data_IF_094173922523
#
_entry.id   IF_094173922523
#
_cell.length_a   1.000
_cell.length_b   1.000
_cell.length_c   1.000
_cell.angle_alpha   90.00
_cell.angle_beta   90.00
_cell.angle_gamma   90.00
#
_symmetry.space_group_name_H-M   'P 1'
#
loop_
_entity.id
_entity.type
_entity.pdbx_description
1 polymer ?
#
# COMPACT_ATOMS: atom_id res chain seq x y z
N UNK A 1 -33.78 -8.61 -6.82
CA UNK A 1 -32.67 -8.77 -6.24
C UNK A 1 -31.92 -10.36 -6.14
N UNK A 2 -33.07 -11.65 -5.47
CA UNK A 2 -32.57 -13.07 -5.75
C UNK A 2 -31.56 -13.62 -7.43
N UNK A 3 -32.14 -12.72 -8.41
CA UNK A 3 -31.68 -13.29 -9.36
C UNK A 3 -30.01 -12.56 -9.78
N UNK A 4 -29.81 -11.67 -9.31
CA UNK A 4 -28.11 -10.88 -9.33
C UNK A 4 -27.34 -11.99 -8.31
N UNK A 5 -28.20 -12.10 -7.28
CA UNK A 5 -27.44 -12.89 -6.39
C UNK A 5 -26.92 -14.02 -6.69
N UNK A 6 -27.56 -14.78 -8.20
CA UNK A 6 -27.30 -15.97 -8.48
C UNK A 6 -26.55 -15.60 -9.84
N UNK A 7 -26.51 -14.38 -9.83
CA UNK A 7 -25.13 -14.32 -11.49
C UNK A 7 -24.14 -13.94 -10.78
N UNK A 8 -23.98 -13.51 -9.78
CA UNK A 8 -22.76 -13.50 -8.94
C UNK A 8 -22.13 -14.44 -8.21
N UNK A 9 -22.79 -16.03 -7.65
CA UNK A 9 -22.37 -16.66 -7.37
C UNK A 9 -21.89 -17.67 -8.35
N UNK A 10 -22.78 -17.54 -9.79
CA UNK A 10 -22.81 -18.04 -10.58
C UNK A 10 -21.53 -18.12 -11.18
N UNK A 11 -21.03 -16.64 -11.39
CA UNK A 11 -19.40 -15.97 -11.80
C UNK A 11 -18.20 -16.49 -11.06
N UNK A 12 -18.70 -15.88 -9.71
CA UNK A 12 -17.63 -16.68 -8.45
C UNK A 12 -17.14 -18.02 -8.64
N UNK A 13 -18.00 -19.35 -8.49
CA UNK A 13 -18.24 -20.49 -8.67
C UNK A 13 -17.03 -20.90 -9.95
N UNK A 14 -17.82 -20.32 -10.94
CA UNK A 14 -16.77 -20.55 -12.49
C UNK A 14 -15.35 -19.93 -12.41
N UNK A 15 -15.08 -19.01 -11.88
CA UNK A 15 -13.74 -18.64 -11.47
C UNK A 15 -13.24 -19.47 -10.71
N UNK A 16 -13.56 -20.20 -9.47
CA UNK A 16 -12.95 -20.93 -8.56
C UNK A 16 -13.06 -22.39 -9.24
N UNK A 17 -13.51 -22.98 -10.49
CA UNK A 17 -12.97 -23.86 -10.95
C UNK A 17 -12.03 -23.55 -12.24
N UNK A 18 -11.93 -22.70 -12.48
CA UNK A 18 -11.10 -22.05 -13.75
C UNK A 18 -9.40 -22.20 -13.16
N UNK A 19 -9.55 -21.64 -11.91
CA UNK A 19 -7.97 -20.95 -10.99
C UNK A 19 -8.04 -22.62 -10.67
N UNK A 20 -8.99 -23.44 -10.18
CA UNK A 20 -8.33 -24.71 -9.87
C UNK A 20 -7.81 -25.55 -10.80
N UNK A 21 -8.17 -25.73 -12.26
CA UNK A 21 -7.84 -26.16 -13.52
C UNK A 21 -6.88 -25.82 -13.45
N UNK A 22 -6.17 -24.41 -13.83
CA UNK A 22 -5.09 -23.41 -13.77
C UNK A 22 -3.85 -24.45 -12.85
N UNK A 23 -4.13 -24.45 -11.59
CA UNK A 23 -3.31 -25.26 -10.38
C UNK A 23 -3.00 -26.12 -10.90
N UNK A 24 -4.13 -27.08 -10.81
CA UNK A 24 -3.23 -28.48 -11.17
C UNK A 24 -2.62 -28.51 -12.48
N UNK A 25 -3.25 -28.09 -13.51
CA UNK A 25 -2.28 -28.46 -14.75
C UNK A 25 -0.70 -27.45 -14.56
N UNK A 26 -0.74 -26.65 -14.02
CA UNK A 26 0.83 -26.27 -13.61
C UNK A 26 1.45 -26.99 -12.09
N UNK A 27 0.65 -27.49 -11.34
CA UNK A 27 1.16 -28.95 -10.67
C UNK A 27 1.78 -29.94 -11.47
N UNK A 28 3.38 -30.18 -11.40
CA UNK A 28 4.00 -30.91 -12.22
C UNK A 28 4.05 -32.14 -11.12
N UNK A 29 4.23 -33.31 -10.82
CA UNK A 29 4.10 -34.14 -10.01
C UNK A 29 5.96 -33.99 -9.58
N UNK A 30 6.54 -33.94 -9.13
CA UNK A 30 7.60 -34.40 -8.37
C UNK A 30 8.27 -36.08 -8.55
N UNK A 31 8.48 -36.35 -9.68
CA UNK A 31 8.69 -37.56 -9.98
C UNK A 31 9.04 -38.52 -8.96
N UNK A 32 9.17 -39.39 -8.53
CA UNK A 32 9.06 -40.02 -7.42
C UNK A 32 10.76 -40.31 -7.41
N UNK A 33 11.07 -40.10 -5.94
CA UNK A 33 12.92 -40.21 -5.66
C UNK A 33 13.09 -41.12 -6.47
N UNK A 34 15.00 -40.67 -6.98
CA UNK A 34 15.89 -41.37 -6.44
C UNK A 34 16.99 -40.89 -7.49
N UNK A 35 18.07 -40.51 -6.02
CA UNK A 35 19.35 -41.01 -6.61
C UNK A 35 20.65 -39.51 -7.29
N UNK A 36 21.01 -39.30 -6.36
CA UNK A 36 22.82 -38.84 -6.50
C UNK A 36 22.74 -36.95 -6.18
N UNK A 37 23.52 -36.97 -5.01
CA UNK A 37 24.14 -35.34 -4.91
C UNK A 37 25.32 -35.26 -5.84
N UNK A 38 26.17 -33.79 -5.47
CA UNK A 38 26.11 -33.19 -4.43
C UNK A 38 27.09 -31.67 -5.30
N UNK A 39 26.98 -30.60 -4.59
CA UNK A 39 27.57 -29.84 -4.46
C UNK A 39 26.79 -27.91 -5.87
N UNK A 40 26.92 -26.89 -5.60
CA UNK A 40 27.90 -25.97 -4.42
C UNK A 40 27.65 -24.64 -4.90
N UNK A 41 27.85 -23.43 -3.90
CA UNK A 41 28.52 -22.40 -4.12
C UNK A 41 27.37 -21.98 -4.60
N UNK A 42 27.04 -19.98 -3.86
CA UNK A 42 28.40 -19.53 -3.43
C UNK A 42 27.43 -17.77 -2.57
N UNK A 43 27.91 -17.75 -1.43
CA UNK A 43 27.53 -16.34 -0.84
C UNK A 43 28.42 -15.06 -1.81
N UNK A 44 28.08 -14.11 -1.34
CA UNK A 44 28.58 -12.81 -1.22
C UNK A 44 27.52 -11.58 -1.34
N UNK A 45 27.38 -10.74 -0.26
CA UNK A 45 27.89 -9.84 0.23
C UNK A 45 29.18 -8.64 -0.78
N UNK A 46 28.47 -7.63 -0.95
CA UNK A 46 28.75 -6.01 -1.15
C UNK A 46 29.48 -5.23 0.22
N UNK A 47 30.21 -5.19 1.10
CA UNK A 47 30.51 -4.18 1.87
C UNK A 47 30.66 -2.93 1.70
N UNK A 48 30.48 -1.79 2.64
CA UNK A 48 31.02 -0.48 2.55
C UNK A 48 32.12 -0.10 1.79
N UNK A 49 31.67 1.42 1.69
CA UNK A 49 32.95 2.19 1.05
C UNK A 49 32.47 3.37 1.34
N UNK A 50 33.43 3.93 2.42
CA UNK A 50 32.94 5.19 2.81
C UNK A 50 34.61 5.85 2.89
N UNK A 51 35.19 7.11 2.16
CA UNK A 51 35.91 7.76 2.48
C UNK A 51 35.99 9.31 2.63
N UNK A 52 36.72 10.01 3.35
CA UNK A 52 36.86 11.14 4.48
C UNK A 52 36.39 12.60 3.75
N UNK A 53 36.23 13.49 4.77
CA UNK A 53 36.10 15.19 4.02
C UNK A 53 37.47 15.35 4.11
N UNK A 54 38.04 16.84 3.33
CA UNK A 54 38.09 18.18 4.64
C UNK A 54 37.15 19.24 4.19
N UNK A 55 36.56 20.24 4.84
CA UNK A 55 36.69 21.48 5.29
C UNK A 55 36.98 22.43 4.19
N UNK A 56 35.72 23.45 3.69
CA UNK A 56 35.85 24.79 4.30
C UNK A 56 34.85 25.74 3.45
N UNK A 57 34.21 27.04 3.84
CA UNK A 57 34.17 27.63 5.47
C UNK A 57 32.46 28.14 5.61
N UNK A 58 32.04 28.26 6.59
CA UNK A 58 30.96 29.02 7.23
C UNK A 58 30.70 30.28 6.90
N UNK A 59 29.48 30.83 6.14
CA UNK A 59 29.63 32.23 6.59
C UNK A 59 27.92 31.82 7.53
N UNK A 60 28.19 32.36 8.44
CA UNK A 60 27.21 32.68 9.83
C UNK A 60 26.18 33.69 9.35
N UNK A 61 25.54 33.58 9.06
CA UNK A 61 23.82 34.74 8.69
C UNK A 61 22.71 33.78 9.26
N UNK A 62 22.22 33.83 10.52
CA UNK A 62 20.67 33.87 11.43
C UNK A 62 19.75 33.30 10.81
N UNK A 63 18.51 33.10 11.25
CA UNK A 63 18.64 31.85 12.35
C UNK A 63 18.09 30.90 12.33
N UNK A 64 18.60 30.15 13.27
CA UNK A 64 18.11 28.74 13.28
C UNK A 64 16.26 29.05 14.11
N UNK A 65 15.40 29.02 13.31
CA UNK A 65 14.34 28.66 13.47
C UNK A 65 14.17 27.09 13.85
N UNK A 66 14.27 26.62 15.25
CA UNK A 66 13.64 25.73 15.56
C UNK A 66 12.49 25.51 15.31
N UNK A 67 12.49 24.89 14.08
CA UNK A 67 10.98 24.27 13.19
C UNK A 67 10.87 22.84 13.84
N UNK A 68 10.64 22.69 14.97
CA UNK A 68 10.64 21.19 15.98
C UNK A 68 9.78 21.52 16.50
N UNK A 69 8.39 22.42 15.68
CA UNK A 69 7.29 22.15 16.69
C UNK A 69 6.00 22.33 15.57
N UNK A 70 5.88 21.85 14.33
CA UNK A 70 5.19 21.77 13.56
C UNK A 70 5.51 20.11 13.20
N UNK A 71 4.73 19.05 14.17
CA UNK A 71 4.32 17.72 13.63
C UNK A 71 2.78 17.74 13.13
N UNK A 72 3.19 18.72 12.19
CA UNK A 72 2.35 18.97 11.34
C UNK A 72 2.68 17.24 9.96
N UNK A 73 1.28 15.87 10.23
CA UNK A 73 1.10 15.41 10.01
C UNK A 73 1.26 15.51 8.63
N UNK A 74 1.75 14.87 7.86
CA UNK A 74 1.76 15.38 6.22
C UNK A 74 0.22 15.51 5.49
N UNK A 75 0.43 16.70 4.65
CA UNK A 75 -1.28 16.94 4.55
C UNK A 75 -1.38 16.10 3.51
N UNK A 76 -2.62 15.72 3.99
CA UNK A 76 -3.11 14.73 3.45
C UNK A 76 -3.34 15.24 1.57
N UNK A 77 -2.97 13.74 1.18
CA UNK A 77 -3.25 14.29 -0.46
C UNK A 77 -4.26 14.69 -0.96
N UNK A 78 -5.51 14.27 -0.36
CA UNK A 78 -6.74 14.56 -0.84
C UNK A 78 -8.01 15.46 0.30
N UNK A 79 -8.90 16.19 -0.64
CA UNK A 79 -9.37 17.37 0.15
C UNK A 79 -10.74 16.86 0.38
N UNK A 80 -11.08 15.69 -0.43
CA UNK A 80 -12.30 15.12 -0.30
C UNK A 80 -12.46 13.72 0.17
N UNK A 81 -13.66 13.24 1.22
CA UNK A 81 -13.35 12.04 1.43
C UNK A 81 -13.62 10.92 0.74
N UNK A 82 -13.33 10.19 -0.11
CA UNK A 82 -13.78 9.02 -1.28
C UNK A 82 -14.80 8.35 -0.49
N UNK A 83 -15.75 8.43 0.78
CA UNK A 83 -16.57 7.27 1.64
C UNK A 83 -17.23 8.09 1.42
N UNK A 84 -17.71 9.53 1.68
CA UNK A 84 -18.50 9.93 2.23
C UNK A 84 -19.06 11.61 1.37
N UNK A 85 -18.01 11.55 0.70
CA UNK A 85 -18.15 13.42 -0.10
C UNK A 85 -17.35 14.18 1.01
N UNK A 86 -17.73 14.41 2.25
CA UNK A 86 -17.11 15.71 2.91
C UNK A 86 -15.89 15.85 2.89
N UNK A 87 -15.46 17.20 3.22
CA UNK A 87 -13.83 18.00 3.15
C UNK A 87 -13.35 17.17 4.06
N UNK A 88 -11.93 17.05 4.10
CA UNK A 88 -11.09 16.55 4.92
C UNK A 88 -10.99 17.39 6.35
N UNK A 89 -11.23 16.62 7.27
CA UNK A 89 -10.99 17.62 8.53
C UNK A 89 -9.68 17.24 9.19
N UNK A 90 -8.74 18.73 9.19
CA UNK A 90 -6.93 18.33 9.44
C UNK A 90 -7.29 18.00 11.11
N UNK A 91 -8.22 17.54 11.96
CA UNK A 91 -8.31 17.53 13.36
C UNK A 91 -8.31 15.88 13.57
N UNK A 92 -8.85 15.21 12.28
CA UNK A 92 -8.90 13.98 12.06
C UNK A 92 -7.54 13.28 11.77
N UNK A 93 -7.49 11.62 12.37
CA UNK A 93 -5.86 11.30 12.14
C UNK A 93 -6.02 11.45 10.56
N UNK A 94 -4.75 10.68 10.11
CA UNK A 94 -4.48 10.58 8.61
C UNK A 94 -4.01 9.54 8.57
N UNK A 95 -4.29 8.74 7.52
CA UNK A 95 -3.89 7.17 7.12
C UNK A 95 -2.78 7.44 6.11
N UNK A 96 -1.81 6.29 6.21
CA UNK A 96 -0.92 6.23 4.57
C UNK A 96 -1.26 5.00 3.88
N UNK A 97 -1.94 5.70 2.32
CA UNK A 97 -1.93 4.59 1.73
C UNK A 97 -0.81 4.39 0.63
N UNK A 98 -0.24 3.88 -0.09
CA UNK A 98 0.73 3.68 -0.68
C UNK A 98 2.13 4.82 -0.51
N UNK A 99 2.18 4.90 0.81
CA UNK A 99 2.96 5.85 0.93
C UNK A 99 2.49 7.60 0.64
N UNK A 100 1.44 7.26 0.64
CA UNK A 100 1.24 9.20 0.44
C UNK A 100 -0.01 9.27 1.57
N UNK A 101 0.02 9.91 2.82
CA UNK A 101 -0.78 10.56 3.42
C UNK A 101 -2.34 10.75 2.58
N UNK A 102 -3.55 10.08 3.52
CA UNK A 102 -4.78 10.30 2.73
C UNK A 102 -5.67 11.11 4.74
N UNK A 103 -6.71 11.63 4.18
CA UNK A 103 -7.75 12.87 4.93
C UNK A 103 -8.77 12.22 4.72
N UNK A 104 -9.38 11.91 5.97
CA UNK A 104 -11.14 11.81 6.38
C UNK A 104 -11.88 13.03 6.52
N UNK A 105 -12.52 12.56 6.22
CA UNK A 105 -13.71 13.96 6.54
C UNK A 105 -14.98 13.21 7.77
N UNK A 106 -14.78 11.93 8.08
CA UNK A 106 -15.56 11.60 9.23
C UNK A 106 -14.81 10.30 10.32
N UNK A 107 -15.35 10.78 11.50
CA UNK A 107 -14.79 9.74 12.06
C UNK A 107 -14.92 7.65 11.84
N UNK A 108 -16.06 7.66 10.80
CA UNK A 108 -16.47 6.55 10.44
C UNK A 108 -15.62 5.93 9.42
N UNK A 109 -15.23 6.76 8.66
CA UNK A 109 -14.68 6.53 7.27
C UNK A 109 -13.23 6.00 7.66
N UNK A 110 -12.03 6.09 8.49
CA UNK A 110 -11.30 5.09 8.56
C UNK A 110 -11.24 4.14 8.52
N UNK A 111 -12.60 3.39 9.18
CA UNK A 111 -13.01 2.11 9.65
C UNK A 111 -13.24 1.23 8.37
N UNK A 112 -13.93 2.26 7.52
CA UNK A 112 -14.65 1.83 5.97
C UNK A 112 -13.40 1.97 5.29
N UNK A 113 -11.85 2.39 5.04
CA UNK A 113 -11.08 2.52 4.59
C UNK A 113 -9.89 1.12 5.00
N UNK A 114 -10.04 0.97 6.49
CA UNK A 114 -9.38 -0.13 6.73
C UNK A 114 -10.14 -1.43 5.92
N UNK A 115 -11.00 -1.42 6.05
CA UNK A 115 -11.85 -2.58 5.84
C UNK A 115 -11.71 -2.88 4.11
N UNK A 116 -11.40 -2.46 3.48
CA UNK A 116 -11.36 -2.36 1.69
C UNK A 116 -10.24 -1.16 1.25
N UNK A 117 -9.46 -1.53 1.85
CA UNK A 117 -8.11 -0.13 1.38
C UNK A 117 -7.85 -0.28 -0.05
N UNK A 118 -7.53 -1.29 -0.78
CA UNK A 118 -7.73 -1.66 -2.51
C UNK A 118 -9.20 -1.21 -3.06
N UNK A 119 -10.00 -0.83 -2.52
CA UNK A 119 -11.64 -0.18 -3.29
C UNK A 119 -11.44 0.84 -3.03
N UNK A 120 -11.05 1.77 -1.81
CA UNK A 120 -11.53 3.39 -1.68
C UNK A 120 -10.13 4.37 -1.71
N UNK A 121 -8.47 3.70 -1.57
CA UNK A 121 -7.62 4.33 -1.70
C UNK A 121 -7.23 4.62 -2.96
N UNK A 122 -6.99 4.34 -4.50
CA UNK A 122 -7.04 4.76 -5.98
C UNK A 122 -8.27 5.77 -5.92
N UNK A 123 -9.36 5.83 -5.08
CA UNK A 123 -9.92 7.25 -5.10
C UNK A 123 -9.68 8.47 -4.25
N UNK A 124 -9.18 7.72 -2.76
CA UNK A 124 -8.23 9.14 -2.45
C UNK A 124 -7.02 9.60 -3.09
N UNK A 125 -6.31 8.65 -3.86
CA UNK A 125 -5.24 9.54 -4.33
C UNK A 125 -5.62 10.18 -5.58
N UNK A 126 -6.68 10.40 -6.55
CA UNK A 126 -7.67 11.27 -7.21
C UNK A 126 -8.67 11.70 -6.54
N UNK A 127 -8.75 12.22 -5.37
CA UNK A 127 -9.46 13.02 -4.96
C UNK A 127 -10.94 12.96 -5.16
N UNK A 128 -11.31 11.96 -5.73
CA UNK A 128 -12.60 11.73 -6.32
C UNK A 128 -14.00 10.91 -5.10
N UNK A 129 -14.92 11.01 -5.32
CA UNK A 129 -15.97 10.42 -4.42
C UNK A 129 -16.65 9.24 -4.94
N UNK A 130 -16.64 7.83 -4.48
CA UNK A 130 -16.78 6.69 -4.88
C UNK A 130 -18.47 6.74 -4.98
N UNK A 131 -18.93 6.63 -6.51
CA UNK A 131 -19.62 6.21 -6.55
C UNK A 131 -20.54 4.92 -6.76
N UNK A 132 -21.03 4.10 -5.49
CA UNK A 132 -21.44 2.88 -5.48
C UNK A 132 -22.78 2.75 -6.01
#
# INVERSE_FOLDING_TARGET
>A
MIRHVFIFLGTFVLGAVLALAARTATHRPPAAARANAPGAHDAQSHAAHAPAAPTVPVPATAPLKSENSDLKSPAPVNTHCAICGMEVNPKLPTLTYQGRPIGFGCKACPSKFLADPDKYGPYYLRNEVIKD
#
